data_IF_332109740328
#
_entry.id   IF_332109740328
#
_cell.length_a   1.000
_cell.length_b   1.000
_cell.length_c   1.000
_cell.angle_alpha   90.00
_cell.angle_beta   90.00
_cell.angle_gamma   90.00
#
_symmetry.space_group_name_H-M   'P 1'
#
loop_
_entity.id
_entity.type
_entity.pdbx_description
1 polymer ?
#
# COMPACT_ATOMS: atom_id res chain seq x y z
N UNK A 1 7.37 3.51 -15.39
CA UNK A 1 7.19 3.10 -13.84
C UNK A 1 7.18 1.95 -13.76
N UNK A 2 5.96 0.74 -13.84
CA UNK A 2 5.49 -0.70 -12.84
C UNK A 2 6.51 -1.52 -13.55
N UNK A 3 7.90 -1.43 -14.62
CA UNK A 3 8.51 -2.45 -14.87
C UNK A 3 9.70 -1.89 -14.14
N UNK A 4 9.95 -0.59 -13.61
CA UNK A 4 10.85 0.24 -12.80
C UNK A 4 10.83 -0.56 -10.98
N UNK A 5 9.25 -0.32 -10.92
CA UNK A 5 9.15 -0.89 -9.48
C UNK A 5 9.18 -2.63 -9.24
N UNK A 6 9.17 -3.47 -10.40
CA UNK A 6 9.30 -4.67 -10.07
C UNK A 6 10.95 -5.03 -10.06
N UNK A 7 11.73 -4.63 -10.97
CA UNK A 7 13.25 -4.25 -11.05
C UNK A 7 13.48 -4.00 -9.69
N UNK A 8 13.22 -2.51 -8.98
CA UNK A 8 13.54 -2.35 -7.84
C UNK A 8 13.51 -3.35 -6.64
N UNK A 9 11.86 -3.78 -6.66
CA UNK A 9 11.54 -5.29 -5.79
C UNK A 9 12.31 -6.33 -6.07
N UNK A 10 12.90 -6.56 -6.88
CA UNK A 10 13.53 -7.92 -7.23
C UNK A 10 15.39 -7.47 -6.99
N UNK A 11 15.87 -6.06 -7.31
CA UNK A 11 17.30 -5.94 -6.49
C UNK A 11 17.03 -5.78 -5.40
N UNK A 12 15.96 -5.04 -4.33
CA UNK A 12 16.00 -5.93 -2.96
C UNK A 12 16.23 -6.35 -2.72
N UNK A 13 14.97 -7.60 -3.17
CA UNK A 13 15.39 -8.94 -2.40
C UNK A 13 16.91 -9.51 -2.84
N UNK A 14 17.62 -9.25 -3.61
CA UNK A 14 18.63 -9.82 -4.31
C UNK A 14 19.89 -9.01 -3.02
N UNK A 15 19.56 -7.85 -2.87
CA UNK A 15 20.75 -6.74 -2.01
C UNK A 15 20.56 -7.36 -0.59
N UNK A 16 19.20 -7.87 -0.06
CA UNK A 16 18.83 -8.66 1.12
C UNK A 16 19.64 -9.74 1.32
N UNK A 17 19.45 -10.46 0.59
CA UNK A 17 20.00 -12.20 0.37
C UNK A 17 21.77 -11.70 0.24
N UNK A 18 21.77 -10.72 -0.22
CA UNK A 18 23.57 -11.01 -0.30
C UNK A 18 23.72 -10.54 1.35
N UNK A 19 22.96 -9.57 1.75
CA UNK A 19 23.58 -8.86 2.97
C UNK A 19 23.54 -10.24 4.33
N UNK A 20 22.66 -11.18 3.88
CA UNK A 20 22.33 -12.14 4.72
C UNK A 20 23.27 -13.56 4.36
N UNK A 21 24.30 -13.09 4.13
CA UNK A 21 24.94 -14.57 3.14
C UNK A 21 24.04 -15.39 1.93
N UNK A 22 23.39 -15.25 2.02
CA UNK A 22 22.17 -16.03 1.17
C UNK A 22 22.74 -16.01 -0.44
N UNK A 23 22.28 -16.95 -1.30
CA UNK A 23 22.11 -17.29 -2.61
C UNK A 23 21.33 -15.74 -3.41
N UNK A 24 22.25 -14.94 -4.09
CA UNK A 24 21.82 -13.76 -4.84
C UNK A 24 20.36 -13.70 -5.21
N UNK A 25 19.79 -14.84 -5.75
CA UNK A 25 18.57 -14.91 -6.37
C UNK A 25 17.93 -16.55 -5.82
N UNK A 26 17.31 -16.38 -5.52
CA UNK A 26 16.43 -17.94 -4.84
C UNK A 26 15.21 -18.18 -5.08
N UNK A 27 14.64 -18.92 -5.84
CA UNK A 27 13.15 -18.66 -6.00
C UNK A 27 12.55 -19.45 -4.91
N UNK A 28 11.18 -18.37 -4.39
CA UNK A 28 10.62 -18.46 -2.72
C UNK A 28 10.31 -20.20 -3.00
N UNK A 29 10.07 -21.06 -2.04
CA UNK A 29 9.30 -22.07 -1.67
C UNK A 29 8.36 -22.23 -0.82
N UNK A 30 7.88 -21.08 0.19
CA UNK A 30 6.74 -20.80 0.88
C UNK A 30 5.48 -20.39 0.14
N UNK A 31 4.51 -21.54 0.20
CA UNK A 31 2.90 -21.42 -0.41
C UNK A 31 2.24 -20.73 0.36
N UNK A 32 1.69 -19.49 -0.07
CA UNK A 32 0.56 -18.80 0.49
C UNK A 32 -0.59 -18.79 -0.10
N UNK A 33 -1.71 -19.71 -0.26
CA UNK A 33 -2.53 -20.02 -0.95
C UNK A 33 -3.95 -20.27 -0.25
N UNK A 34 -4.02 -19.51 1.15
CA UNK A 34 -5.33 -19.46 1.82
C UNK A 34 -6.19 -18.44 1.71
N UNK A 35 -7.64 -18.54 1.61
CA UNK A 35 -8.48 -17.71 1.43
C UNK A 35 -8.56 -16.59 2.64
N UNK A 36 -8.10 -16.73 3.67
CA UNK A 36 -7.50 -15.87 5.00
C UNK A 36 -6.22 -14.65 4.56
N UNK A 37 -5.03 -15.51 3.74
CA UNK A 37 -4.18 -14.43 3.05
C UNK A 37 -4.74 -13.35 2.30
N UNK A 38 -5.98 -14.04 1.25
CA UNK A 38 -6.17 -13.11 0.53
C UNK A 38 -7.35 -12.35 0.56
N UNK A 39 -7.82 -12.46 1.84
CA UNK A 39 -8.89 -10.88 2.57
C UNK A 39 -7.90 -10.30 3.16
N UNK A 40 -7.00 -10.78 3.32
CA UNK A 40 -5.99 -10.12 4.59
C UNK A 40 -5.55 -9.14 3.51
N UNK A 41 -4.73 -9.35 1.75
CA UNK A 41 -4.66 -8.53 1.18
C UNK A 41 -5.50 -7.66 0.62
N UNK A 42 -7.03 -8.00 0.81
CA UNK A 42 -8.13 -7.25 0.54
C UNK A 42 -7.83 -5.89 1.31
N UNK A 43 -7.87 -6.35 2.66
CA UNK A 43 -8.37 -5.18 3.65
C UNK A 43 -6.95 -4.46 3.81
N UNK A 44 -5.52 -5.10 3.61
CA UNK A 44 -4.36 -4.39 3.71
C UNK A 44 -3.87 -3.23 2.64
N UNK A 45 -4.40 -3.82 1.55
CA UNK A 45 -4.49 -3.04 0.02
C UNK A 45 -5.74 -1.89 0.36
N UNK A 46 -6.77 -1.97 0.94
CA UNK A 46 -8.08 -0.85 0.93
C UNK A 46 -7.31 -0.30 2.11
N UNK A 47 -7.52 -0.51 3.21
CA UNK A 47 -6.87 0.89 4.28
C UNK A 47 -5.50 1.50 3.73
N UNK A 48 -4.53 0.62 3.26
CA UNK A 48 -3.33 1.38 2.55
C UNK A 48 -3.72 2.96 1.24
N UNK A 49 -4.80 2.43 0.72
CA UNK A 49 -5.50 3.53 0.05
C UNK A 49 -5.97 4.44 0.78
N UNK A 50 -7.03 4.12 1.69
CA UNK A 50 -7.45 5.11 2.57
C UNK A 50 -6.62 5.69 3.28
N UNK A 51 -5.77 4.91 3.70
CA UNK A 51 -4.01 6.47 3.93
C UNK A 51 -3.94 7.70 3.30
N UNK A 52 -3.58 6.70 2.27
CA UNK A 52 -2.90 8.04 0.86
C UNK A 52 -4.02 8.60 0.84
N UNK A 53 -5.16 8.15 0.20
CA UNK A 53 -6.19 9.39 -0.71
C UNK A 53 -6.42 9.99 0.57
N UNK A 54 -6.78 9.43 1.99
CA UNK A 54 -7.43 10.41 3.02
C UNK A 54 -6.35 11.61 2.96
N UNK A 55 -5.41 11.39 3.10
CA UNK A 55 -4.28 12.39 3.61
C UNK A 55 -3.77 13.76 2.23
N UNK A 56 -4.32 13.08 1.11
CA UNK A 56 -4.09 13.71 -0.08
C UNK A 56 -5.44 14.80 -0.07
N UNK A 57 -7.06 14.11 0.31
CA UNK A 57 -7.92 15.03 -0.15
C UNK A 57 -8.04 16.02 1.39
N UNK A 58 -7.08 15.46 2.57
CA UNK A 58 -7.18 16.28 3.83
C UNK A 58 -6.49 18.09 3.44
N UNK A 59 -5.65 17.88 2.59
CA UNK A 59 -5.08 18.84 1.93
C UNK A 59 -3.31 18.98 2.80
N UNK A 60 -3.51 17.99 3.70
CA UNK A 60 -1.80 17.40 4.28
C UNK A 60 -1.44 17.54 3.73
N UNK A 61 -1.12 16.66 2.26
CA UNK A 61 -0.22 16.22 1.57
C UNK A 61 0.65 17.28 0.75
N UNK A 62 -0.05 18.50 0.73
CA UNK A 62 0.60 19.98 0.34
C UNK A 62 1.18 20.46 1.07
N UNK A 63 1.23 20.40 2.52
CA UNK A 63 1.67 21.19 3.48
C UNK A 63 2.82 20.06 3.77
N UNK A 64 3.29 19.15 4.27
CA UNK A 64 3.80 17.82 4.43
C UNK A 64 3.88 16.78 3.99
N UNK A 65 4.77 16.54 2.88
CA UNK A 65 5.03 15.46 2.30
C UNK A 65 5.57 14.30 3.33
N UNK A 66 6.41 14.64 3.75
CA UNK A 66 7.17 13.54 4.92
C UNK A 66 5.81 12.89 6.04
N UNK A 67 4.65 13.44 6.23
CA UNK A 67 3.48 13.12 7.20
C UNK A 67 3.26 11.70 6.38
N UNK A 68 2.82 11.99 4.72
CA UNK A 68 2.50 10.78 3.93
C UNK A 68 3.52 9.91 4.43
N UNK A 69 4.21 10.26 3.52
CA UNK A 69 5.17 8.87 3.80
C UNK A 69 5.46 8.10 5.06
N UNK A 70 5.45 8.99 6.21
CA UNK A 70 5.18 8.63 7.68
C UNK A 70 3.80 7.82 8.08
N UNK A 71 2.71 8.33 8.06
CA UNK A 71 1.93 7.31 7.57
C UNK A 71 1.64 5.82 7.07
N UNK A 72 2.28 6.12 5.53
CA UNK A 72 2.32 4.68 4.76
C UNK A 72 2.89 3.90 5.39
N UNK A 73 4.18 4.17 5.70
CA UNK A 73 5.19 3.23 6.39
C UNK A 73 4.60 2.67 7.94
N UNK A 74 4.07 3.65 8.69
CA UNK A 74 3.27 2.85 9.98
C UNK A 74 1.82 2.43 9.94
N UNK A 75 1.44 2.27 8.48
CA UNK A 75 0.22 1.50 8.13
C UNK A 75 0.97 0.26 7.73
N UNK A 76 1.51 0.59 6.70
CA UNK A 76 2.48 -1.24 6.30
C UNK A 76 2.91 -2.08 7.23
N UNK A 77 3.65 -1.13 8.22
CA UNK A 77 4.58 -1.89 9.84
C UNK A 77 3.16 -2.32 10.00
N UNK A 78 1.98 -1.94 10.48
CA UNK A 78 0.83 -2.26 11.41
C UNK A 78 0.47 -3.33 10.62
N UNK A 79 -0.03 -3.43 10.02
CA UNK A 79 -0.67 -4.15 9.13
C UNK A 79 0.25 -5.66 9.10
N UNK A 80 1.85 -5.50 8.93
CA UNK A 80 2.37 -6.72 8.28
C UNK A 80 2.13 -7.10 9.57
N UNK A 81 1.97 -6.73 11.17
CA UNK A 81 1.62 -7.35 12.33
C UNK A 81 0.46 -7.67 12.54
N UNK A 82 -0.80 -7.60 12.28
CA UNK A 82 -2.01 -7.69 12.93
C UNK A 82 -3.07 -8.74 11.28
N UNK A 83 -1.93 -8.63 10.29
CA UNK A 83 -2.65 -9.38 8.92
C UNK A 83 -1.86 -10.30 8.74
N UNK A 84 -2.59 -11.89 8.32
CA UNK A 84 -2.49 -13.03 8.35
C UNK A 84 -1.24 -13.17 7.11
N UNK A 85 -1.06 -12.28 5.88
CA UNK A 85 -0.44 -12.48 4.62
C UNK A 85 1.11 -11.73 5.10
N UNK A 86 0.78 -10.73 6.28
CA UNK A 86 2.47 -9.76 6.25
C UNK A 86 2.53 -8.69 5.63
N UNK A 87 1.01 -8.25 4.70
CA UNK A 87 0.66 -7.24 4.62
C UNK A 87 1.51 -6.66 3.25
N UNK A 88 1.44 -7.44 2.47
CA UNK A 88 1.87 -6.96 1.04
C UNK A 88 1.60 -5.89 0.07
N UNK A 89 0.41 -5.71 0.17
CA UNK A 89 -0.42 -4.94 0.05
C UNK A 89 0.52 -4.23 -1.84
N UNK A 90 1.14 -4.34 -2.27
CA UNK A 90 1.48 -4.35 -3.09
C UNK A 90 2.10 -5.26 -4.81
N UNK A 91 1.88 -5.44 -5.98
CA UNK A 91 2.05 -6.23 -6.83
C UNK A 91 3.71 -6.58 -7.14
N UNK A 92 4.20 -5.26 -6.87
CA UNK A 92 5.51 -5.00 -7.46
C UNK A 92 6.70 -5.90 -6.07
N UNK A 93 6.47 -5.65 -4.88
CA UNK A 93 7.01 -6.26 -3.88
C UNK A 93 6.32 -6.96 -4.06
N UNK A 94 5.34 -8.20 -4.29
CA UNK A 94 4.95 -9.88 -4.31
C UNK A 94 5.35 -10.07 -5.05
N UNK A 95 6.14 -9.42 -6.47
CA UNK A 95 6.82 -10.05 -7.56
C UNK A 95 8.44 -10.33 -7.05
N UNK A 96 8.72 -9.56 -6.52
CA UNK A 96 10.43 -9.46 -5.91
C UNK A 96 10.83 -10.24 -4.84
N UNK A 97 9.45 -10.81 -3.82
CA UNK A 97 9.29 -11.62 -2.65
C UNK A 97 10.11 -12.98 -3.51
N UNK A 98 9.33 -13.19 -4.47
CA UNK A 98 9.10 -14.70 -5.30
C UNK A 98 11.21 -14.76 -5.03
N UNK A 99 12.06 -13.61 -5.53
CA UNK A 99 13.49 -14.69 -5.49
C UNK A 99 14.14 -14.54 -4.65
N UNK A 100 13.45 -14.30 -3.33
CA UNK A 100 13.97 -14.45 -1.91
C UNK A 100 13.75 -15.72 -1.02
N UNK A 101 14.23 -16.96 -1.39
CA UNK A 101 13.78 -18.20 -0.04
C UNK A 101 13.56 -18.00 0.99
N UNK A 102 13.09 -16.97 2.23
CA UNK A 102 13.39 -16.86 3.06
C UNK A 102 11.47 -16.64 4.05
N UNK A 103 12.10 -16.18 5.43
CA UNK A 103 10.49 -16.39 5.81
C UNK A 103 9.55 -14.86 5.15
N UNK A 104 9.97 -13.78 4.17
CA UNK A 104 9.09 -13.44 3.40
C UNK A 104 9.38 -13.66 2.07
N UNK A 105 9.66 -15.01 1.75
CA UNK A 105 9.19 -15.54 0.34
C UNK A 105 7.89 -16.03 0.64
N UNK A 106 7.34 -15.80 -0.75
CA UNK A 106 6.30 -16.08 -1.34
C UNK A 106 6.81 -17.26 -2.49
N UNK A 107 6.23 -18.23 -3.07
CA UNK A 107 6.22 -19.22 -3.98
C UNK A 107 5.55 -18.79 -4.78
N UNK A 108 6.22 -18.63 -6.32
CA UNK A 108 5.68 -17.66 -7.70
C UNK A 108 4.35 -18.29 -8.11
N UNK A 109 3.50 -19.66 -7.75
CA UNK A 109 2.71 -19.84 -7.83
C UNK A 109 1.55 -19.50 -7.13
N UNK A 110 1.72 -18.80 -5.90
CA UNK A 110 1.25 -18.11 -4.64
C UNK A 110 0.95 -16.60 -5.40
N UNK A 111 1.80 -15.83 -6.18
CA UNK A 111 1.84 -15.00 -6.86
C UNK A 111 0.43 -13.95 -7.41
N UNK A 112 -0.43 -15.03 -8.27
CA UNK A 112 -1.29 -14.70 -9.22
C UNK A 112 -2.73 -14.40 -8.19
N UNK A 113 -2.55 -14.99 -7.16
CA UNK A 113 -3.69 -14.84 -5.87
C UNK A 113 -3.67 -13.77 -5.40
N UNK A 114 -2.42 -13.49 -4.48
CA UNK A 114 -2.27 -11.89 -3.87
C UNK A 114 -2.29 -10.61 -4.89
N UNK A 115 -2.03 -10.61 -5.82
CA UNK A 115 -1.99 -9.79 -6.87
C UNK A 115 -3.46 -9.86 -7.69
N UNK A 116 -4.44 -10.61 -7.53
CA UNK A 116 -5.96 -10.69 -7.49
C UNK A 116 -6.64 -10.17 -6.26
N UNK A 117 -6.15 -10.17 -5.14
CA UNK A 117 -6.54 -9.93 -3.45
C UNK A 117 -6.63 -8.09 -3.91
N UNK A 118 -5.06 -7.79 -4.01
CA UNK A 118 -4.69 -6.59 -3.50
C UNK A 118 -5.35 -5.68 -5.23
N UNK A 119 -6.12 -6.25 -6.12
CA UNK A 119 -6.98 -5.66 -7.22
C UNK A 119 -8.31 -5.32 -6.52
N UNK A 120 -8.80 -6.28 -5.81
CA UNK A 120 -9.88 -6.28 -5.06
C UNK A 120 -9.85 -5.29 -4.05
N UNK A 121 -8.97 -5.66 -3.49
CA UNK A 121 -8.63 -4.59 -2.30
C UNK A 121 -8.49 -2.61 -2.88
N UNK A 122 -7.70 -2.61 -4.47
CA UNK A 122 -8.39 -1.51 -4.93
C UNK A 122 -9.18 -1.09 -5.20
N UNK A 123 -10.06 -2.12 -5.75
CA UNK A 123 -11.70 -1.32 -6.22
C UNK A 123 -12.51 -1.27 -4.86
N UNK A 124 -12.29 -1.87 -3.84
CA UNK A 124 -12.94 -1.59 -2.38
C UNK A 124 -12.69 -0.25 -2.06
N UNK A 125 -11.07 -0.24 -2.20
CA UNK A 125 -11.37 1.11 -1.58
C UNK A 125 -11.30 2.13 -2.25
N UNK A 126 -11.59 2.55 -3.55
CA UNK A 126 -11.95 3.17 -4.15
C UNK A 126 -13.56 3.45 -4.26
N UNK A 127 -14.03 2.61 -3.86
CA UNK A 127 -15.56 2.61 -3.62
C UNK A 127 -16.16 3.57 -2.50
N UNK A 128 -14.98 2.98 -1.54
CA UNK A 128 -15.17 3.62 0.12
C UNK A 128 -14.18 4.71 -0.19
N UNK A 129 -13.43 5.24 -0.58
CA UNK A 129 -13.10 6.67 -0.60
C UNK A 129 -14.12 7.46 -1.66
N UNK A 130 -14.68 7.36 -2.88
CA UNK A 130 -15.99 7.85 -3.41
C UNK A 130 -17.03 7.79 -2.37
N UNK A 131 -17.33 7.01 -1.43
CA UNK A 131 -18.06 7.06 -0.49
C UNK A 131 -18.17 8.45 0.73
N UNK A 132 -16.98 7.70 0.79
CA UNK A 132 -16.53 8.63 2.40
C UNK A 132 -15.75 10.38 2.07
N UNK A 133 -15.00 10.33 0.76
CA UNK A 133 -15.11 11.75 0.54
C UNK A 133 -15.61 12.24 -1.17
N UNK A 134 -16.77 12.46 -1.00
CA UNK A 134 -17.45 12.70 -2.24
C UNK A 134 -16.52 14.08 -2.76
N UNK A 135 -16.74 13.93 -4.49
CA UNK A 135 -16.02 14.87 -5.22
C UNK A 135 -16.92 15.99 -4.98
N UNK A 136 -17.41 17.31 -4.54
CA UNK A 136 -17.96 18.33 -4.57
C UNK A 136 -18.56 18.99 -2.99
N UNK A 137 -17.83 18.67 -2.10
CA UNK A 137 -18.25 19.15 -0.84
C UNK A 137 -17.96 20.66 -0.91
N UNK A 138 -18.56 21.68 -1.21
CA UNK A 138 -18.63 22.63 -0.90
C UNK A 138 -16.80 22.92 0.14
N UNK A 139 -15.77 23.70 -0.72
CA UNK A 139 -15.26 23.95 0.35
C UNK A 139 -16.24 25.55 0.73
N UNK A 140 -16.79 25.27 2.50
CA UNK A 140 -16.88 25.91 3.43
C UNK A 140 -16.02 27.27 2.98
N UNK A 141 -16.40 28.41 2.11
CA UNK A 141 -16.28 29.97 2.19
C UNK A 141 -16.72 30.38 3.57
N UNK A 142 -16.06 30.23 4.59
CA UNK A 142 -15.93 30.65 6.06
C UNK A 142 -15.97 32.40 5.64
N UNK A 143 -17.03 33.01 5.69
CA UNK A 143 -17.15 34.35 5.82
C UNK A 143 -16.07 35.56 6.17
N UNK A 144 -14.96 35.66 5.14
CA UNK A 144 -14.72 37.31 5.12
C UNK A 144 -15.84 38.35 5.13
N UNK A 145 -15.95 38.21 6.69
CA UNK A 145 -17.07 39.45 6.51
C UNK A 145 -16.30 40.54 6.42
N UNK A 146 -16.25 41.45 5.27
CA UNK A 146 -16.20 43.39 5.11
C UNK A 146 -16.80 43.13 6.07
N UNK A 147 -16.28 44.15 6.89
CA UNK A 147 -17.41 45.31 7.39
C UNK A 147 -17.74 46.38 6.85
N UNK A 148 -19.36 46.81 7.06
CA UNK A 148 -19.26 47.96 5.90
C UNK A 148 -19.25 48.98 6.88
N UNK A 149 -18.56 49.94 5.91
CA UNK A 149 -18.27 51.17 6.33
C UNK A 149 -19.16 52.28 6.24
N UNK A 150 -19.60 52.26 7.63
CA UNK A 150 -20.56 53.37 7.71
C UNK A 150 -20.46 54.43 7.49
N UNK A 151 -20.55 55.37 6.70
CA UNK A 151 -20.45 56.35 6.21
C UNK A 151 -20.88 57.57 7.48
#
# INVERSE_FOLDING_TARGET
DLVAQVLGAVAGAVLANLMYDLPAVSAATTERSGGHLWLSEVVATTGLLLVVFALARSGLARRSPALIAGAVGSYIAGAYFVTSSTSFANPAVTVGRAFSDTFAGIAPGSVPGFVLAQLVGLAVGIGLLLALYPVGAPHAEGDVLVPEETS
#
